data_IF_947129970362
#
_entry.id   IF_947129970362
#
_cell.length_a   1.000
_cell.length_b   1.000
_cell.length_c   1.000
_cell.angle_alpha   90.00
_cell.angle_beta   90.00
_cell.angle_gamma   90.00
#
_symmetry.space_group_name_H-M   'P 1'
#
loop_
_entity.id
_entity.type
_entity.pdbx_description
1 polymer ?
#
# COMPACT_ATOMS: atom_id res chain seq x y z
N UNK A 1 11.30 -32.76 -12.04
CA UNK A 1 12.24 -32.69 -10.68
C UNK A 1 13.15 -31.47 -11.23
N UNK A 2 13.44 -30.35 -12.16
CA UNK A 2 14.62 -30.10 -12.42
C UNK A 2 15.33 -29.05 -11.48
N UNK A 3 14.25 -28.50 -10.62
CA UNK A 3 14.83 -27.45 -9.47
C UNK A 3 15.07 -27.79 -8.17
N UNK A 4 14.88 -28.91 -7.28
CA UNK A 4 14.94 -29.42 -6.35
C UNK A 4 15.94 -28.23 -5.17
N UNK A 5 17.14 -27.69 -5.78
CA UNK A 5 18.03 -26.84 -5.33
C UNK A 5 17.47 -25.73 -5.38
N UNK A 6 16.50 -24.79 -5.75
CA UNK A 6 15.94 -23.53 -5.87
C UNK A 6 14.28 -23.78 -4.84
N UNK A 7 13.88 -24.83 -4.64
CA UNK A 7 13.27 -24.99 -3.84
C UNK A 7 13.79 -24.83 -2.76
N UNK A 8 15.28 -25.57 -1.99
CA UNK A 8 16.02 -25.64 -0.61
C UNK A 8 16.44 -23.98 -0.56
N UNK A 9 16.76 -23.40 -1.55
CA UNK A 9 17.17 -21.69 -1.28
C UNK A 9 16.24 -20.55 -1.31
N UNK A 10 15.00 -21.20 -1.64
CA UNK A 10 13.34 -20.22 -1.39
C UNK A 10 13.19 -20.79 -0.10
N UNK A 11 13.24 -21.91 0.06
CA UNK A 11 12.60 -22.51 1.99
C UNK A 11 13.78 -21.62 2.75
N UNK A 12 15.22 -21.62 2.71
CA UNK A 12 15.83 -21.02 3.79
C UNK A 12 15.96 -19.70 3.58
N UNK A 13 15.77 -18.81 2.35
CA UNK A 13 15.22 -17.66 2.78
C UNK A 13 13.78 -16.88 2.79
N UNK A 14 13.25 -18.09 3.32
CA UNK A 14 11.76 -17.67 4.00
C UNK A 14 12.04 -17.74 5.58
N UNK A 15 12.91 -19.19 6.11
CA UNK A 15 13.49 -18.66 7.32
C UNK A 15 13.79 -17.81 7.55
N UNK A 16 14.87 -17.50 7.16
CA UNK A 16 15.94 -16.25 7.38
C UNK A 16 15.06 -15.24 7.26
N UNK A 17 14.28 -14.66 6.41
CA UNK A 17 13.27 -13.56 6.30
C UNK A 17 12.25 -13.33 7.22
N UNK A 18 11.49 -14.98 7.88
CA UNK A 18 10.84 -14.96 9.47
C UNK A 18 11.60 -14.45 10.60
N UNK A 19 13.27 -14.49 10.70
CA UNK A 19 14.18 -14.48 11.78
C UNK A 19 14.21 -12.91 11.75
N UNK A 20 13.98 -12.60 10.67
CA UNK A 20 14.58 -10.77 10.52
C UNK A 20 13.18 -9.95 10.61
N UNK A 21 11.28 -10.75 10.62
CA UNK A 21 10.93 -10.28 10.41
C UNK A 21 10.32 -10.11 12.38
N UNK A 22 10.79 -11.55 12.73
CA UNK A 22 10.53 -12.08 14.36
C UNK A 22 11.72 -10.50 15.31
N UNK A 23 12.83 -10.23 14.79
CA UNK A 23 13.55 -9.59 15.58
C UNK A 23 13.55 -8.64 15.05
N UNK A 24 13.46 -7.83 13.83
CA UNK A 24 13.70 -6.19 13.57
C UNK A 24 12.23 -5.91 12.82
N UNK A 25 11.50 -6.74 12.97
CA UNK A 25 10.08 -6.44 12.08
C UNK A 25 10.47 -6.12 10.63
N UNK A 26 9.62 -5.71 9.81
CA UNK A 26 10.03 -5.18 8.52
C UNK A 26 10.21 -3.36 8.60
N UNK A 27 11.04 -3.31 7.64
CA UNK A 27 11.31 -1.85 7.15
C UNK A 27 10.25 -1.13 6.57
N UNK A 28 9.60 0.18 6.75
CA UNK A 28 8.70 1.06 6.59
C UNK A 28 9.40 1.97 5.78
N UNK A 29 8.30 2.57 4.69
CA UNK A 29 8.72 3.63 4.71
C UNK A 29 7.97 4.40 5.07
N UNK A 30 8.29 6.04 5.15
CA UNK A 30 7.95 7.12 6.38
C UNK A 30 6.32 6.89 6.23
N UNK A 31 5.04 6.76 5.32
CA UNK A 31 3.80 7.09 5.31
C UNK A 31 3.15 5.85 5.90
N UNK A 32 3.75 4.34 5.62
CA UNK A 32 3.48 3.06 6.55
C UNK A 32 4.23 3.05 8.33
N UNK A 33 4.99 3.92 8.15
CA UNK A 33 5.45 3.81 9.69
C UNK A 33 4.74 4.73 10.49
N UNK A 34 4.91 4.54 12.10
CA UNK A 34 4.70 6.06 13.01
C UNK A 34 5.12 7.14 12.53
N UNK A 35 4.04 7.73 12.02
CA UNK A 35 5.15 9.53 12.03
C UNK A 35 3.92 10.46 12.11
N UNK A 36 4.41 11.58 12.60
CA UNK A 36 3.69 12.71 12.49
C UNK A 36 3.72 13.53 11.05
N UNK A 37 2.17 14.04 10.85
CA UNK A 37 1.48 14.49 9.66
C UNK A 37 1.19 15.74 10.18
N UNK A 38 1.86 16.89 8.76
CA UNK A 38 1.48 18.45 9.43
C UNK A 38 0.69 18.84 8.30
N UNK A 39 -0.55 19.12 8.44
CA UNK A 39 -1.19 19.28 7.87
C UNK A 39 -1.42 21.54 7.62
N UNK A 40 -1.27 22.19 6.42
CA UNK A 40 -0.89 23.29 6.22
C UNK A 40 -1.89 24.02 4.85
N UNK A 41 -2.63 24.81 5.26
CA UNK A 41 -3.86 25.46 4.54
C UNK A 41 -3.43 26.61 3.70
N UNK A 42 -2.54 26.50 2.77
CA UNK A 42 -2.21 27.57 1.95
C UNK A 42 -2.74 28.44 1.67
N UNK A 43 -4.29 28.11 0.89
CA UNK A 43 -5.03 29.14 0.97
C UNK A 43 -5.13 29.63 -0.47
N UNK A 44 -4.17 29.43 -1.31
CA UNK A 44 -3.86 30.04 -2.76
C UNK A 44 -2.84 29.02 -3.32
N UNK A 45 -3.09 29.07 -4.92
CA UNK A 45 -2.15 28.79 -5.86
C UNK A 45 -0.82 28.39 -5.30
N UNK A 46 0.09 27.00 -5.65
CA UNK A 46 1.37 26.96 -4.96
C UNK A 46 2.00 25.80 -5.82
N UNK A 47 3.13 25.48 -6.33
CA UNK A 47 3.93 24.42 -6.92
C UNK A 47 4.77 23.82 -4.91
N UNK A 48 4.25 22.42 -5.41
CA UNK A 48 4.89 21.56 -4.49
C UNK A 48 5.96 21.80 -4.42
N UNK A 49 6.44 21.71 -5.43
CA UNK A 49 8.20 21.95 -5.33
C UNK A 49 8.81 22.51 -4.53
N UNK A 50 8.08 23.59 -4.49
CA UNK A 50 8.64 25.12 -3.44
C UNK A 50 8.17 24.70 -2.01
N UNK A 51 6.97 23.86 -1.59
CA UNK A 51 6.96 23.49 -0.10
C UNK A 51 7.77 22.64 0.19
N UNK A 52 7.97 21.21 -1.34
CA UNK A 52 9.55 20.48 -0.74
C UNK A 52 10.51 21.20 -0.60
N UNK A 53 11.12 22.29 -1.51
CA UNK A 53 12.16 22.71 -0.63
C UNK A 53 12.57 23.36 0.28
N UNK A 54 11.02 24.01 0.48
CA UNK A 54 10.65 24.67 2.42
C UNK A 54 11.39 23.38 2.95
N UNK A 55 10.49 22.02 3.05
CA UNK A 55 10.02 21.37 4.29
C UNK A 55 11.53 20.67 4.21
N UNK A 56 12.74 20.09 2.93
CA UNK A 56 13.90 19.71 2.83
C UNK A 56 15.19 20.73 3.99
N UNK A 57 14.59 21.99 3.45
CA UNK A 57 15.79 23.10 4.44
C UNK A 57 15.18 23.38 5.48
N UNK A 58 13.84 23.02 6.45
CA UNK A 58 13.34 22.93 7.96
C UNK A 58 13.28 21.81 8.18
N UNK A 59 13.02 20.52 7.64
CA UNK A 59 12.59 19.37 8.37
C UNK A 59 14.10 18.48 8.30
N UNK A 60 15.14 17.76 9.06
CA UNK A 60 15.84 17.17 9.23
C UNK A 60 15.45 15.59 8.83
N UNK A 61 15.07 15.12 9.15
CA UNK A 61 14.75 13.67 9.03
C UNK A 61 13.85 13.57 7.64
N UNK A 62 13.85 12.16 6.84
CA UNK A 62 13.11 11.87 5.73
C UNK A 62 12.18 12.17 6.46
N UNK A 63 10.95 12.76 5.14
CA UNK A 63 9.78 13.45 4.66
C UNK A 63 9.03 13.27 3.71
N UNK A 64 7.83 13.05 3.23
CA UNK A 64 7.37 13.36 2.26
C UNK A 64 6.22 14.41 2.09
N UNK A 65 6.37 14.86 1.38
CA UNK A 65 5.45 16.16 1.13
C UNK A 65 3.98 15.75 -0.06
N UNK A 66 2.79 16.36 0.09
CA UNK A 66 1.82 15.92 -0.76
C UNK A 66 1.03 17.24 -0.66
N UNK A 67 -0.26 17.32 -2.00
CA UNK A 67 -1.43 18.00 -1.97
C UNK A 67 -2.13 17.11 -1.14
N UNK A 68 -3.31 17.67 -0.28
CA UNK A 68 -4.56 16.84 0.01
C UNK A 68 -5.66 17.17 -0.09
N UNK A 69 -5.53 17.93 -0.27
CA UNK A 69 -6.86 18.27 -0.90
C UNK A 69 -7.00 18.13 -2.77
N UNK A 70 -8.77 18.04 -2.98
CA UNK A 70 -8.81 18.39 -4.84
C UNK A 70 -8.66 19.52 -5.75
N UNK A 71 -8.61 21.16 -4.27
CA UNK A 71 -8.80 22.12 -5.27
C UNK A 71 -6.78 22.37 -5.00
N UNK A 72 -6.28 21.37 -4.61
CA UNK A 72 -4.41 21.65 -4.35
C UNK A 72 -4.29 22.84 -3.50
N UNK A 73 -4.61 23.55 -2.62
CA UNK A 73 -4.79 24.74 -1.91
C UNK A 73 -4.42 24.03 0.24
N UNK A 74 -4.57 23.00 0.02
CA UNK A 74 -3.46 22.28 1.19
C UNK A 74 -2.09 21.46 0.83
N UNK A 75 -1.34 21.68 1.63
CA UNK A 75 0.31 20.18 1.79
C UNK A 75 -0.23 19.60 3.41
N UNK A 76 0.40 18.54 3.11
CA UNK A 76 0.50 17.82 4.22
C UNK A 76 2.33 17.14 4.20
N UNK A 77 2.95 17.11 5.11
CA UNK A 77 4.68 17.09 5.26
C UNK A 77 4.00 15.52 6.40
N UNK A 78 4.35 14.66 6.35
CA UNK A 78 4.35 13.53 6.41
C UNK A 78 5.92 12.98 7.12
N UNK A 79 6.63 13.07 8.25
CA UNK A 79 7.81 12.92 8.84
C UNK A 79 8.30 11.80 10.06
N UNK A 80 8.76 10.91 9.99
CA UNK A 80 8.88 10.30 11.29
C UNK A 80 8.91 10.87 13.00
N UNK A 81 9.80 12.05 12.67
CA UNK A 81 9.15 12.93 13.87
C UNK A 81 9.41 14.26 13.09
N UNK A 82 8.51 15.30 13.98
CA UNK A 82 9.16 16.64 13.57
C UNK A 82 8.84 17.56 15.13
N UNK A 83 10.07 18.58 15.33
CA UNK A 83 10.04 18.82 16.17
C UNK A 83 9.91 20.54 16.10
N UNK A 84 9.28 21.29 17.57
CA UNK A 84 8.91 22.08 17.54
C UNK A 84 9.43 23.38 17.05
N UNK A 85 11.18 23.03 16.90
CA UNK A 85 11.83 24.22 16.34
C UNK A 85 11.93 24.03 14.47
N UNK A 86 11.60 23.05 14.06
CA UNK A 86 11.74 22.42 12.83
C UNK A 86 10.42 23.14 12.16
N UNK A 87 8.89 23.06 13.01
CA UNK A 87 8.01 23.55 12.81
C UNK A 87 8.03 24.90 12.88
N UNK A 88 8.37 25.42 13.76
CA UNK A 88 9.19 27.18 13.54
C UNK A 88 9.87 27.29 12.50
N UNK A 89 10.68 26.71 12.12
CA UNK A 89 11.56 27.24 11.15
C UNK A 89 10.61 26.94 9.54
N UNK A 90 10.01 25.90 9.82
CA UNK A 90 8.87 25.59 8.55
C UNK A 90 7.93 26.83 8.56
N UNK A 91 7.07 26.94 9.41
CA UNK A 91 6.19 28.65 9.69
C UNK A 91 6.73 29.50 9.16
N UNK A 92 7.97 30.26 9.46
CA UNK A 92 8.90 31.16 9.29
C UNK A 92 9.08 31.06 7.98
N UNK A 93 9.21 30.22 7.06
CA UNK A 93 9.72 29.99 6.15
C UNK A 93 8.30 29.85 4.62
N UNK A 94 7.20 29.45 5.04
CA UNK A 94 6.26 29.38 4.43
C UNK A 94 5.49 31.02 4.76
N UNK A 95 5.27 31.72 5.94
CA UNK A 95 5.03 32.82 6.15
C UNK A 95 5.88 34.10 5.75
N UNK A 96 7.42 33.78 4.83
CA UNK A 96 7.49 34.78 4.54
C UNK A 96 7.51 34.63 2.67
N UNK A 97 7.22 33.46 2.00
CA UNK A 97 6.87 33.37 1.05
C UNK A 97 5.75 33.43 0.65
N UNK A 98 4.37 33.36 0.99
CA UNK A 98 3.00 32.98 1.00
C UNK A 98 2.63 34.23 1.79
N UNK A 99 2.70 34.83 2.72
CA UNK A 99 2.10 36.22 3.16
C UNK A 99 1.10 35.98 4.56
N UNK A 100 1.55 34.80 4.95
CA UNK A 100 1.25 33.83 6.02
C UNK A 100 1.03 34.61 7.60
N UNK A 101 0.52 33.96 8.26
CA UNK A 101 0.78 34.23 9.88
C UNK A 101 0.75 32.93 10.58
N UNK A 102 1.25 31.84 9.88
CA UNK A 102 1.62 30.37 11.02
C UNK A 102 1.84 30.86 12.29
N UNK A 103 1.83 30.06 13.18
CA UNK A 103 2.72 30.05 14.63
C UNK A 103 2.29 28.66 15.13
N UNK A 104 3.32 28.09 15.80
CA UNK A 104 3.09 27.23 16.50
C UNK A 104 2.42 26.94 17.58
N UNK A 105 1.91 28.46 18.38
CA UNK A 105 0.44 28.42 19.18
C UNK A 105 -0.64 27.71 18.83
N UNK A 106 -1.10 28.20 17.55
CA UNK A 106 -2.19 27.94 16.99
C UNK A 106 -2.13 26.69 16.34
N UNK A 107 -1.26 25.59 16.37
CA UNK A 107 -1.08 24.33 15.92
C UNK A 107 -2.18 23.56 17.22
N UNK A 108 -3.44 22.40 16.33
CA UNK A 108 -4.00 21.75 17.21
C UNK A 108 -3.08 20.41 17.09
N UNK A 109 -3.06 20.09 18.04
CA UNK A 109 -2.60 18.19 18.08
C UNK A 109 -3.79 17.80 18.56
N UNK A 110 -3.98 16.99 17.15
CA UNK A 110 -5.37 15.62 17.39
C UNK A 110 -4.66 14.28 17.95
N UNK A 111 -5.57 13.54 18.43
CA UNK A 111 -4.30 12.54 19.07
C UNK A 111 -5.05 11.08 17.87
N UNK A 112 -6.45 11.59 17.14
CA UNK A 112 -7.16 11.16 16.20
C UNK A 112 -7.61 11.40 14.97
N UNK A 113 -6.79 10.73 13.50
CA UNK A 113 -6.76 10.86 11.99
C UNK A 113 -8.10 10.42 12.18
N UNK A 114 -9.13 11.19 12.31
CA UNK A 114 -10.45 10.92 11.25
C UNK A 114 -10.55 11.76 9.77
N UNK A 115 -10.46 10.88 8.64
CA UNK A 115 -10.00 11.14 6.89
C UNK A 115 -11.50 11.94 7.22
N UNK A 116 -11.73 12.99 7.53
CA UNK A 116 -12.70 13.99 7.29
C UNK A 116 -11.75 14.66 6.11
N UNK A 117 -12.20 15.11 5.02
CA UNK A 117 -11.58 15.59 3.80
C UNK A 117 -12.43 16.88 3.84
N UNK A 118 -11.81 17.77 4.58
CA UNK A 118 -12.44 19.31 4.94
C UNK A 118 -12.26 19.95 3.64
N UNK A 119 -13.09 20.32 2.89
CA UNK A 119 -12.82 20.89 1.80
C UNK A 119 -12.53 22.80 2.26
N UNK A 120 -11.87 23.52 1.70
CA UNK A 120 -11.30 24.73 1.43
C UNK A 120 -12.42 25.50 1.51
N UNK A 121 -12.61 25.86 2.87
CA UNK A 121 -14.01 27.14 3.24
C UNK A 121 -13.85 27.94 3.22
N UNK A 122 -12.57 28.52 2.86
CA UNK A 122 -12.08 29.84 3.34
C UNK A 122 -12.40 30.98 2.11
N UNK A 123 -13.08 30.43 0.95
CA UNK A 123 -13.37 31.14 -0.10
C UNK A 123 -15.22 31.20 -0.42
N UNK A 124 -15.68 30.41 0.72
CA UNK A 124 -17.34 29.64 0.46
C UNK A 124 -17.94 31.05 1.29
N UNK A 125 -19.09 31.27 1.03
CA UNK A 125 -19.72 32.51 1.52
C UNK A 125 -20.74 31.33 2.79
N UNK A 126 -21.21 32.17 3.79
CA UNK A 126 -21.50 31.76 5.41
C UNK A 126 -22.70 30.84 5.27
N UNK A 127 -23.70 31.01 3.72
CA UNK A 127 -24.60 30.02 3.83
C UNK A 127 -24.29 29.13 3.03
N UNK A 128 -23.50 28.69 2.01
CA UNK A 128 -22.66 27.53 1.88
C UNK A 128 -21.66 26.91 2.85
N UNK A 129 -20.94 27.76 3.96
CA UNK A 129 -20.39 26.94 5.27
C UNK A 129 -21.65 26.65 6.03
N UNK A 130 -22.42 27.33 5.97
CA UNK A 130 -23.85 26.25 6.78
C UNK A 130 -24.42 25.41 6.41
N UNK A 131 -24.44 25.36 4.83
CA UNK A 131 -24.80 23.84 4.57
C UNK A 131 -24.25 22.50 4.51
N UNK A 132 -22.94 23.03 4.55
CA UNK A 132 -21.36 21.82 5.16
C UNK A 132 -21.68 21.89 6.45
N UNK A 133 -22.19 22.75 7.25
CA UNK A 133 -21.80 22.07 8.94
C UNK A 133 -23.58 21.10 8.92
N UNK A 134 -24.49 21.74 8.56
CA UNK A 134 -25.48 20.39 8.09
C UNK A 134 -25.41 19.00 7.73
N UNK A 135 -24.65 19.29 6.80
CA UNK A 135 -24.13 17.91 5.87
C UNK A 135 -22.94 17.01 6.62
N UNK A 136 -22.83 17.45 7.87
CA UNK A 136 -21.60 17.31 8.67
C UNK A 136 -22.34 16.30 9.73
N UNK A 137 -23.10 17.35 9.91
CA UNK A 137 -23.85 17.03 11.38
C UNK A 137 -24.97 15.89 11.18
N UNK A 138 -25.24 15.61 9.95
CA UNK A 138 -26.39 14.51 9.49
C UNK A 138 -25.56 13.29 9.39
N UNK A 139 -24.35 13.44 8.29
CA UNK A 139 -23.31 12.18 8.05
C UNK A 139 -22.56 11.73 9.10
N UNK A 140 -22.04 12.51 10.09
CA UNK A 140 -21.40 12.13 11.30
C UNK A 140 -21.70 12.45 12.53
N UNK A 141 -23.25 13.12 12.95
CA UNK A 141 -23.05 13.72 14.39
C UNK A 141 -22.62 14.52 15.16
N UNK A 142 -21.24 15.30 14.41
CA UNK A 142 -20.52 16.06 15.20
C UNK A 142 -21.18 17.45 14.81
N UNK A 143 -21.32 18.09 15.67
CA UNK A 143 -21.90 19.42 15.93
C UNK A 143 -20.67 20.97 15.54
N UNK A 144 -20.35 21.27 14.65
CA UNK A 144 -19.71 22.66 14.64
C UNK A 144 -20.30 23.50 14.01
N UNK A 145 -19.91 24.73 14.79
CA UNK A 145 -20.57 26.28 14.32
C UNK A 145 -19.86 26.99 12.86
N UNK A 146 -20.29 27.77 12.40
CA UNK A 146 -19.55 28.36 10.86
C UNK A 146 -17.82 28.66 11.21
N UNK A 147 -18.57 29.48 12.21
CA UNK A 147 -16.77 29.95 12.68
C UNK A 147 -15.91 28.94 13.10
N UNK A 148 -16.52 28.04 13.88
CA UNK A 148 -15.20 26.89 14.07
C UNK A 148 -15.20 25.89 12.86
N UNK A 149 -15.70 25.80 11.84
CA UNK A 149 -15.28 25.28 10.74
C UNK A 149 -14.78 26.49 9.53
N UNK A 150 -14.85 27.69 9.75
CA UNK A 150 -13.77 28.63 9.23
C UNK A 150 -12.83 28.95 9.60
N UNK A 151 -12.63 28.72 11.19
CA UNK A 151 -11.24 28.73 11.97
C UNK A 151 -10.36 27.53 11.96
N UNK A 152 -10.79 25.89 11.44
CA UNK A 152 -10.34 24.95 11.27
C UNK A 152 -9.65 25.57 9.98
N UNK A 153 -10.54 26.02 8.85
CA UNK A 153 -9.95 26.01 7.37
C UNK A 153 -8.72 26.72 7.37
N UNK A 154 -8.16 27.39 8.44
CA UNK A 154 -7.21 28.59 8.41
C UNK A 154 -6.03 27.95 9.52
N UNK A 155 -5.98 26.94 10.32
CA UNK A 155 -5.63 26.39 11.20
C UNK A 155 -4.29 25.28 10.28
N UNK A 156 -3.04 24.95 10.96
CA UNK A 156 -2.13 24.01 10.65
C UNK A 156 -2.82 22.68 11.95
N UNK A 157 -2.93 22.11 11.45
CA UNK A 157 -2.93 20.70 12.24
C UNK A 157 -1.93 19.59 12.53
N UNK A 158 -1.51 19.48 13.37
CA UNK A 158 -0.56 17.97 13.53
C UNK A 158 -1.00 17.00 13.65
N UNK A 159 -0.88 15.67 13.34
CA UNK A 159 -1.28 14.49 13.49
C UNK A 159 -0.20 13.50 13.62
N UNK A 160 -0.97 13.02 15.03
CA UNK A 160 0.13 11.09 14.94
C UNK A 160 -0.22 10.47 14.52
N UNK A 161 0.32 9.61 13.38
CA UNK A 161 -0.29 9.01 12.19
C UNK A 161 -0.21 7.36 12.89
N UNK A 162 -1.23 6.40 13.32
CA UNK A 162 -0.06 5.51 13.52
C UNK A 162 0.01 4.44 12.27
N UNK A 163 1.27 3.34 12.54
CA UNK A 163 1.72 2.27 11.96
C UNK A 163 0.93 1.30 10.82
N UNK A 164 0.58 1.69 9.57
CA UNK A 164 -0.05 0.56 9.11
C UNK A 164 0.79 -0.87 8.68
N UNK A 165 0.61 -1.75 9.46
CA UNK A 165 0.75 -3.00 9.26
C UNK A 165 1.11 -3.73 7.75
N UNK A 166 1.98 -4.47 7.54
CA UNK A 166 1.89 -5.35 6.14
C UNK A 166 0.63 -6.01 5.77
N UNK A 167 0.18 -6.87 7.19
CA UNK A 167 -1.27 -7.00 7.21
C UNK A 167 -1.79 -6.42 6.75
N UNK A 168 -2.37 -4.84 6.75
CA UNK A 168 -3.21 -4.22 6.85
C UNK A 168 -3.13 -3.63 5.24
N UNK A 169 -2.05 -3.89 4.81
CA UNK A 169 -2.01 -3.73 3.30
C UNK A 169 -2.36 -4.96 2.31
N UNK A 170 -1.82 -5.79 2.58
CA UNK A 170 -2.11 -7.75 2.01
C UNK A 170 -3.55 -7.82 2.08
N UNK A 171 -4.13 -7.70 3.12
CA UNK A 171 -5.87 -7.92 3.16
C UNK A 171 -6.57 -7.63 2.40
N UNK A 172 -6.49 -6.45 1.53
CA UNK A 172 -7.10 -6.02 0.70
C UNK A 172 -7.13 -6.89 -0.12
N UNK A 173 -5.81 -7.45 -0.60
CA UNK A 173 -5.52 -8.56 -1.91
C UNK A 173 -5.65 -9.77 -1.56
N UNK A 174 -6.04 -10.44 -0.49
CA UNK A 174 -6.29 -11.71 -0.12
C UNK A 174 -7.07 -12.79 -0.61
N UNK A 175 -8.74 -11.61 -0.60
CA UNK A 175 -9.55 -12.15 -0.88
C UNK A 175 -10.12 -12.59 -2.81
N UNK A 176 -8.97 -11.70 -3.74
CA UNK A 176 -8.97 -11.78 -4.96
C UNK A 176 -8.42 -12.58 -5.50
N UNK A 177 -7.09 -12.85 -4.74
CA UNK A 177 -5.83 -14.35 -4.52
C UNK A 177 -6.21 -15.45 -4.75
N UNK A 178 -7.35 -15.77 -3.58
CA UNK A 178 -8.04 -16.83 -2.50
C UNK A 178 -9.05 -17.23 -4.40
N UNK A 179 -9.86 -16.12 -4.29
CA UNK A 179 -10.82 -16.61 -5.35
C UNK A 179 -10.32 -17.02 -6.61
N UNK A 180 -9.08 -16.25 -7.25
CA UNK A 180 -8.15 -16.49 -7.95
C UNK A 180 -7.65 -18.31 -7.85
N UNK A 181 -6.92 -18.17 -6.73
CA UNK A 181 -6.54 -19.95 -6.68
C UNK A 181 -7.48 -21.00 -6.50
N UNK A 182 -8.74 -20.74 -6.12
CA UNK A 182 -9.48 -21.76 -6.24
C UNK A 182 -10.59 -22.06 -7.72
N UNK A 183 -10.12 -21.01 -8.84
CA UNK A 183 -10.70 -20.80 -10.10
C UNK A 183 -9.66 -21.72 -10.78
N UNK A 184 -8.30 -21.34 -10.67
CA UNK A 184 -7.23 -21.58 -11.40
C UNK A 184 -6.96 -23.35 -10.66
N UNK A 185 -7.28 -23.39 -9.37
CA UNK A 185 -7.09 -24.81 -9.24
C UNK A 185 -8.12 -25.98 -9.91
N UNK A 186 -9.13 -25.63 -9.92
CA UNK A 186 -10.19 -26.15 -10.53
C UNK A 186 -10.08 -26.42 -11.95
N UNK A 187 -9.84 -25.89 -12.58
CA UNK A 187 -9.41 -25.40 -13.80
C UNK A 187 -8.23 -26.58 -14.00
N UNK A 188 -7.20 -26.68 -13.38
CA UNK A 188 -5.78 -27.50 -13.16
C UNK A 188 -6.52 -28.90 -13.15
N UNK A 189 -7.73 -29.24 -12.24
CA UNK A 189 -7.90 -30.67 -11.77
C UNK A 189 -9.10 -31.01 -13.01
N UNK A 190 -9.29 -30.43 -13.90
CA UNK A 190 -10.18 -30.88 -14.78
C UNK A 190 -9.66 -31.09 -15.82
N UNK A 191 -8.49 -30.03 -16.31
CA UNK A 191 -8.15 -29.89 -17.47
C UNK A 191 -6.90 -30.86 -17.33
N UNK A 192 -6.14 -31.45 -16.78
CA UNK A 192 -5.01 -32.31 -16.49
C UNK A 192 -5.42 -33.73 -15.71
N UNK A 193 -6.44 -34.34 -15.41
CA UNK A 193 -6.90 -35.31 -14.62
C UNK A 193 -6.24 -36.55 -15.13
N UNK A 194 -5.94 -36.55 -17.00
CA UNK A 194 -5.39 -37.74 -17.45
C UNK A 194 -3.91 -38.16 -17.27
N UNK A 195 -3.30 -36.95 -17.34
CA UNK A 195 -1.90 -37.04 -16.64
C UNK A 195 -1.32 -37.79 -16.49
N UNK A 196 -1.68 -38.38 -15.35
CA UNK A 196 -1.28 -39.74 -14.50
C UNK A 196 -2.31 -39.41 -13.62
N UNK A 197 -2.17 -40.97 -12.37
CA UNK A 197 -2.70 -41.53 -11.71
C UNK A 197 -2.92 -40.51 -10.76
N UNK A 198 -3.86 -39.94 -10.32
CA UNK A 198 -4.29 -38.79 -9.15
C UNK A 198 -4.06 -37.68 -9.69
N UNK A 199 -3.89 -37.05 -11.11
CA UNK A 199 -3.00 -35.98 -11.30
C UNK A 199 -4.39 -34.88 -10.74
N UNK A 200 -5.24 -35.28 -11.00
CA UNK A 200 -6.46 -34.32 -10.69
C UNK A 200 -6.38 -33.78 -8.96
N UNK A 201 -6.00 -34.46 -8.22
CA UNK A 201 -5.46 -33.79 -6.78
C UNK A 201 -4.25 -33.13 -6.58
N UNK A 202 -2.86 -34.19 -7.51
CA UNK A 202 -1.70 -33.87 -6.98
C UNK A 202 -0.85 -32.22 -8.15
N UNK A 203 -1.77 -31.80 -9.23
CA UNK A 203 -1.17 -30.67 -10.14
C UNK A 203 -2.27 -29.96 -9.22
N UNK A 204 -3.45 -29.98 -9.01
CA UNK A 204 -3.86 -28.15 -8.18
C UNK A 204 -3.07 -27.70 -7.18
N UNK A 205 -2.37 -28.88 -5.80
CA UNK A 205 -2.05 -29.18 -4.70
C UNK A 205 -0.91 -28.30 -4.76
N UNK A 206 -0.01 -29.16 -6.10
CA UNK A 206 1.27 -28.34 -5.87
C UNK A 206 1.48 -27.15 -6.64
N UNK A 207 0.23 -26.57 -7.76
CA UNK A 207 0.20 -25.35 -7.92
C UNK A 207 0.28 -24.50 -6.76
N UNK A 208 -0.74 -24.80 -6.19
CA UNK A 208 -1.53 -23.79 -4.89
C UNK A 208 -0.68 -23.82 -3.67
N UNK A 209 0.81 -24.69 -3.63
CA UNK A 209 1.95 -24.49 -2.31
C UNK A 209 2.92 -23.84 -3.30
N UNK A 210 3.22 -24.03 -4.64
CA UNK A 210 4.18 -23.03 -5.57
C UNK A 210 3.66 -21.41 -5.31
N UNK A 211 2.08 -21.37 -5.28
CA UNK A 211 1.83 -20.07 -5.08
C UNK A 211 2.28 -19.14 -3.97
N UNK A 212 2.06 -19.87 -2.80
CA UNK A 212 2.45 -19.83 -1.47
C UNK A 212 3.25 -18.93 -1.29
N UNK A 213 4.81 -20.40 -1.68
CA UNK A 213 5.86 -19.98 -1.57
C UNK A 213 6.53 -18.80 -2.49
N UNK A 214 6.07 -19.02 -3.41
CA UNK A 214 6.34 -17.72 -3.97
C UNK A 214 6.27 -16.31 -3.53
N UNK A 215 4.78 -16.44 -2.96
CA UNK A 215 4.47 -15.02 -2.13
C UNK A 215 5.03 -14.91 -0.97
N UNK A 216 5.68 -15.76 -0.60
CA UNK A 216 6.22 -15.68 1.09
C UNK A 216 7.84 -15.68 0.30
N UNK A 217 8.32 -16.21 -0.64
CA UNK A 217 9.94 -15.74 -0.71
C UNK A 217 9.52 -14.21 -1.09
N UNK A 218 8.72 -13.59 -2.00
CA UNK A 218 9.21 -12.25 -1.83
C UNK A 218 9.08 -11.37 -0.75
N UNK A 219 8.02 -11.35 0.20
CA UNK A 219 8.02 -10.72 1.68
C UNK A 219 9.05 -11.08 2.14
N UNK A 220 9.84 -12.96 1.99
CA UNK A 220 11.20 -12.84 2.68
C UNK A 220 12.56 -11.64 2.21
N UNK A 221 12.62 -11.83 1.01
CA UNK A 221 13.50 -10.87 0.03
C UNK A 221 13.06 -9.89 0.90
N UNK A 222 12.39 -8.68 0.52
CA UNK A 222 11.88 -7.58 1.46
C UNK A 222 12.15 -7.42 2.60
N UNK A 223 12.08 -8.44 3.38
CA UNK A 223 12.31 -8.34 4.85
C UNK A 223 14.05 -8.37 4.90
N UNK A 224 14.58 -9.29 4.29
CA UNK A 224 16.15 -9.80 4.21
C UNK A 224 16.72 -8.09 3.85
N UNK A 225 16.15 -7.85 2.19
CA UNK A 225 16.85 -6.49 1.90
C UNK A 225 16.48 -5.06 2.69
N UNK A 226 15.37 -5.46 3.35
CA UNK A 226 15.25 -4.57 4.37
C UNK A 226 14.76 -3.32 3.47
N UNK A 227 14.36 -3.19 2.59
CA UNK A 227 13.48 -2.63 1.10
C UNK A 227 12.02 -2.10 1.79
N UNK A 228 11.98 -0.88 2.14
CA UNK A 228 11.01 -0.02 2.37
C UNK A 228 9.42 -0.30 2.37
N UNK A 229 8.63 -0.96 3.17
CA UNK A 229 7.27 -1.77 3.07
C UNK A 229 6.33 -0.46 2.40
N UNK A 230 5.47 -0.40 1.74
CA UNK A 230 5.06 0.13 1.58
C UNK A 230 3.42 0.40 0.27
N UNK A 231 2.40 0.77 -0.33
CA UNK A 231 1.54 0.55 -1.28
C UNK A 231 1.85 -0.42 -2.31
N UNK A 232 3.21 -0.49 -3.27
CA UNK A 232 3.45 -1.11 -3.91
C UNK A 232 3.88 -2.46 -3.80
N UNK A 233 3.87 -2.71 -2.84
CA UNK A 233 3.72 -4.47 -1.85
C UNK A 233 2.62 -4.91 -2.95
N UNK A 234 1.08 -4.60 -2.41
CA UNK A 234 0.64 -5.25 -3.53
C UNK A 234 0.34 -5.47 -4.62
N UNK A 235 1.04 -4.22 -5.19
CA UNK A 235 1.20 -4.39 -6.91
C UNK A 235 2.19 -5.84 -7.27
N UNK A 236 3.50 -5.72 -6.61
CA UNK A 236 4.37 -6.80 -6.37
C UNK A 236 3.87 -8.28 -6.26
N UNK A 237 3.12 -8.44 -4.97
CA UNK A 237 2.76 -9.47 -4.94
C UNK A 237 1.65 -10.26 -5.94
N UNK A 238 0.32 -9.44 -6.70
CA UNK A 238 -0.06 -9.89 -7.39
C UNK A 238 0.71 -9.88 -9.18
N UNK A 239 1.85 -9.27 -9.50
CA UNK A 239 2.50 -9.56 -10.61
C UNK A 239 3.39 -10.66 -10.16
N UNK A 240 3.46 -10.94 -9.06
CA UNK A 240 4.49 -12.33 -9.01
C UNK A 240 3.45 -13.50 -9.35
N UNK A 241 2.32 -13.39 -8.65
CA UNK A 241 1.26 -14.12 -8.57
C UNK A 241 0.51 -14.48 -10.30
N UNK A 242 0.94 -13.63 -11.17
CA UNK A 242 0.31 -14.11 -12.36
C UNK A 242 1.26 -14.04 -13.13
N UNK A 243 2.44 -13.80 -12.73
CA UNK A 243 3.84 -14.27 -13.46
C UNK A 243 4.20 -15.94 -13.02
N UNK A 244 3.50 -16.55 -11.96
CA UNK A 244 3.75 -17.47 -11.28
C UNK A 244 2.84 -18.84 -12.02
N UNK A 245 1.61 -18.17 -12.24
CA UNK A 245 0.44 -18.73 -13.21
C UNK A 245 0.85 -19.26 -14.59
N UNK A 246 0.93 -17.75 -15.20
CA UNK A 246 1.23 -17.90 -16.53
C UNK A 246 2.39 -19.33 -16.77
N UNK A 247 3.44 -19.02 -15.68
CA UNK A 247 4.94 -20.11 -16.24
C UNK A 247 4.09 -21.69 -15.68
N UNK A 248 3.73 -21.77 -14.81
CA UNK A 248 2.77 -22.77 -14.65
C UNK A 248 2.08 -23.39 -15.26
N UNK A 249 1.38 -22.49 -16.06
CA UNK A 249 0.07 -23.09 -16.61
C UNK A 249 0.70 -23.18 -18.57
N UNK A 250 1.82 -22.44 -18.43
CA UNK A 250 2.30 -22.92 -20.04
C UNK A 250 3.36 -24.30 -19.47
N UNK A 251 3.79 -24.54 -18.61
CA UNK A 251 4.55 -25.95 -18.32
C UNK A 251 3.57 -27.32 -18.85
N UNK A 252 2.46 -26.93 -17.90
CA UNK A 252 1.39 -27.96 -17.67
C UNK A 252 1.14 -28.29 -19.34
N UNK A 253 0.52 -26.80 -19.74
CA UNK A 253 0.42 -27.63 -21.29
C UNK A 253 1.32 -28.23 -22.20
N UNK A 254 2.48 -27.96 -21.91
CA UNK A 254 3.26 -28.47 -22.62
C UNK A 254 3.46 -29.99 -22.46
N UNK A 255 3.24 -29.99 -20.92
CA UNK A 255 3.46 -31.87 -20.29
C UNK A 255 2.47 -32.57 -21.22
N UNK A 256 0.94 -31.89 -20.98
CA UNK A 256 -0.32 -32.07 -21.59
C UNK A 256 -0.03 -32.78 -22.89
N UNK A 257 0.92 -31.97 -23.65
CA UNK A 257 0.82 -32.11 -25.18
C UNK A 257 1.82 -33.05 -25.43
N UNK A 258 2.68 -33.21 -24.74
CA UNK A 258 3.83 -34.24 -25.04
C UNK A 258 3.26 -35.55 -24.49
N UNK A 259 2.13 -35.58 -23.81
CA UNK A 259 1.03 -36.57 -23.43
C UNK A 259 0.24 -37.57 -24.19
N UNK A 260 -0.26 -36.27 -24.58
CA UNK A 260 -1.33 -36.63 -26.45
C UNK A 260 -0.56 -37.15 -27.25
N UNK A 261 0.47 -36.84 -27.55
CA UNK A 261 1.89 -37.29 -28.37
C UNK A 261 1.65 -38.89 -28.21
N UNK A 262 2.21 -39.02 -27.38
CA UNK A 262 2.86 -40.18 -26.94
C UNK A 262 1.85 -41.36 -26.39
N UNK A 263 0.25 -41.04 -26.99
CA UNK A 263 -1.13 -41.46 -26.87
C UNK A 263 -1.55 -41.91 -28.02
N UNK A 264 -0.99 -41.27 -29.03
CA UNK A 264 -1.21 -41.23 -30.46
C UNK A 264 -0.43 -42.11 -31.11
N UNK A 265 1.11 -42.18 -30.82
CA UNK A 265 1.86 -43.00 -31.34
C UNK A 265 1.25 -44.36 -30.63
N UNK A 266 1.02 -44.46 -29.86
CA UNK A 266 0.78 -45.80 -29.05
C UNK A 266 -0.58 -46.59 -29.70
N UNK A 267 -1.75 -45.58 -30.15
CA UNK A 267 -2.55 -45.95 -30.54
C UNK A 267 -2.23 -46.45 -32.26
N UNK A 268 -1.20 -45.73 -33.13
CA UNK A 268 -1.07 -46.02 -34.31
C UNK A 268 -0.03 -47.57 -33.92
N UNK A 269 0.93 -47.45 -33.14
CA UNK A 269 1.43 -48.84 -33.14
C UNK A 269 0.58 -50.23 -32.89
N UNK A 270 -0.68 -50.35 -31.56
CA UNK A 270 -1.45 -51.02 -31.73
C UNK A 270 -2.26 -51.43 -32.73
N UNK A 271 -2.55 -50.68 -34.00
CA UNK A 271 -3.46 -50.54 -35.26
C UNK A 271 -2.45 -51.15 -35.96
N UNK A 272 -1.13 -51.19 -36.40
CA UNK A 272 -0.36 -51.80 -37.84
C UNK A 272 0.03 -52.88 -37.20
#
# INVERSE_FOLDING_TARGET
MKNKSLYIIMIIAIILGAIIVKTKGFNYSTLYSEHKRVEIIIGKEYELRDIEKIADESIKEDHVTRKTTLYGTSVSIDAKDITDDELNTLFSKLNEKYSKSYNIKDVKKDDILQEQQVESISDKSDDEVAQLVNQIREKYGLEYTVEELKDASTQVKVYDVQKIGVWDIIKKIISPLVISLVIVMVYVAIRYHKLYKNAWIIEPVQLGLELIISQLFVLAILAIARIPVGSYISAILLLVWVLELLTRTMQDEKRFREYKLREEEKKTEKTA
#
